data_IF_556347828200
#
_entry.id   IF_556347828200
#
_cell.length_a   1.000
_cell.length_b   1.000
_cell.length_c   1.000
_cell.angle_alpha   90.00
_cell.angle_beta   90.00
_cell.angle_gamma   90.00
#
_symmetry.space_group_name_H-M   'P 1'
#
loop_
_entity.id
_entity.type
_entity.pdbx_description
1 polymer ?
#
# COMPACT_ATOMS: atom_id res chain seq x y z
N UNK A 1 21.19 -27.61 -15.83
CA UNK A 1 21.56 -27.45 -14.45
C UNK A 1 21.83 -26.66 -14.09
N UNK A 2 22.13 -25.56 -15.00
CA UNK A 2 21.55 -23.54 -14.05
C UNK A 2 20.63 -23.51 -14.29
N UNK A 3 19.32 -23.88 -14.04
CA UNK A 3 17.98 -23.62 -14.25
C UNK A 3 17.79 -23.16 -13.20
N UNK A 4 17.94 -23.93 -12.08
CA UNK A 4 17.77 -23.57 -10.40
C UNK A 4 18.47 -22.10 -9.82
N UNK A 5 19.59 -21.90 -10.61
CA UNK A 5 20.23 -20.78 -9.65
C UNK A 5 19.67 -19.41 -10.76
N UNK A 6 18.77 -20.07 -11.92
CA UNK A 6 18.46 -18.83 -12.81
C UNK A 6 16.73 -18.26 -12.22
N UNK A 7 16.55 -19.18 -11.10
CA UNK A 7 14.59 -18.91 -10.21
C UNK A 7 15.08 -17.63 -9.68
N UNK A 8 14.08 -16.68 -10.19
CA UNK A 8 14.25 -15.39 -9.26
C UNK A 8 14.81 -14.14 -10.02
N UNK A 9 14.43 -12.72 -9.68
CA UNK A 9 14.61 -11.88 -10.46
C UNK A 9 16.41 -11.08 -9.84
N UNK A 10 16.85 -10.77 -11.15
CA UNK A 10 17.51 -9.21 -10.36
C UNK A 10 16.88 -7.90 -9.84
N UNK A 11 17.94 -7.45 -9.27
CA UNK A 11 17.14 -6.35 -8.75
C UNK A 11 16.47 -5.40 -9.58
N UNK A 12 16.80 -5.40 -10.72
CA UNK A 12 16.45 -4.44 -11.43
C UNK A 12 15.40 -4.98 -12.41
N UNK A 13 15.51 -6.14 -12.40
CA UNK A 13 14.38 -6.44 -12.95
C UNK A 13 13.27 -6.74 -12.11
N UNK A 14 13.23 -7.09 -10.93
CA UNK A 14 12.30 -6.64 -9.81
C UNK A 14 11.92 -4.91 -9.83
N UNK A 15 12.79 -4.22 -9.79
CA UNK A 15 12.26 -2.42 -9.92
C UNK A 15 11.54 -2.53 -11.39
N UNK A 16 11.60 -3.55 -12.78
CA UNK A 16 10.86 -3.31 -13.41
C UNK A 16 9.53 -4.06 -13.30
N UNK A 17 9.46 -4.92 -12.68
CA UNK A 17 8.42 -5.68 -13.24
C UNK A 17 7.30 -4.77 -11.62
N UNK A 18 7.71 -4.68 -10.68
CA UNK A 18 6.42 -4.47 -9.88
C UNK A 18 6.66 -2.83 -9.88
N UNK A 19 7.56 -1.78 -10.58
CA UNK A 19 7.42 -0.55 -10.80
C UNK A 19 7.82 0.17 -9.74
N UNK A 20 8.61 -0.17 -9.07
CA UNK A 20 9.69 0.45 -7.90
C UNK A 20 10.63 0.55 -8.28
N UNK A 21 11.48 1.87 -8.01
CA UNK A 21 12.48 2.69 -8.16
C UNK A 21 13.83 1.25 -7.60
N UNK A 22 14.93 1.28 -8.26
CA UNK A 22 15.62 0.31 -7.31
C UNK A 22 15.96 1.03 -5.78
N UNK A 23 16.89 2.48 -6.15
CA UNK A 23 16.92 3.04 -4.81
C UNK A 23 16.02 2.88 -3.76
N UNK A 24 14.75 2.90 -4.18
CA UNK A 24 13.72 2.77 -3.10
C UNK A 24 13.47 1.36 -2.63
N UNK A 25 14.08 0.48 -3.43
CA UNK A 25 13.90 -1.42 -3.04
C UNK A 25 14.95 -1.17 -2.21
N UNK A 26 16.24 -0.91 -2.25
CA UNK A 26 17.20 -0.37 -1.49
C UNK A 26 17.01 -0.16 0.07
N UNK A 27 16.28 1.05 -0.20
CA UNK A 27 15.55 1.77 1.21
C UNK A 27 14.75 0.93 2.17
N UNK A 28 13.56 -0.03 1.50
CA UNK A 28 12.94 -0.75 2.12
C UNK A 28 13.93 -1.62 2.61
N UNK A 29 14.70 -2.07 2.10
CA UNK A 29 15.97 -3.36 2.87
C UNK A 29 16.56 -2.60 3.82
N UNK A 30 17.13 -1.38 3.40
CA UNK A 30 17.71 -0.96 5.07
C UNK A 30 16.68 -1.08 6.30
N UNK A 31 15.63 -0.59 5.60
CA UNK A 31 14.37 -0.17 6.43
C UNK A 31 14.14 -1.66 7.30
N UNK A 32 14.11 -2.54 7.04
CA UNK A 32 14.19 -3.74 7.15
C UNK A 32 12.62 -4.98 6.72
N UNK A 33 11.93 -4.08 5.65
CA UNK A 33 10.50 -3.94 5.45
C UNK A 33 10.88 -5.08 3.98
N UNK A 34 12.11 -5.03 3.83
CA UNK A 34 12.10 -6.57 2.56
C UNK A 34 13.42 -7.19 2.94
N UNK A 35 13.21 -8.15 2.90
CA UNK A 35 14.56 -9.06 3.03
C UNK A 35 15.75 -8.77 2.07
N UNK A 36 16.72 -9.09 1.86
CA UNK A 36 18.25 -9.14 1.47
C UNK A 36 18.04 -10.44 1.24
N UNK A 37 18.20 -10.91 0.01
CA UNK A 37 18.45 -12.62 -0.48
C UNK A 37 19.87 -12.26 -0.07
N UNK A 38 20.31 -13.45 0.19
CA UNK A 38 21.54 -14.40 -0.18
C UNK A 38 22.48 -14.19 -1.38
N UNK A 39 23.60 -14.00 -1.71
CA UNK A 39 23.94 -14.18 -2.85
C UNK A 39 24.74 -15.26 -2.27
N UNK A 40 24.39 -16.29 -3.25
CA UNK A 40 24.97 -17.77 -3.59
C UNK A 40 26.23 -17.72 -4.73
N UNK A 41 27.33 -18.52 -4.10
CA UNK A 41 28.67 -18.69 -4.08
C UNK A 41 29.12 -17.22 -5.12
N UNK A 42 29.12 -15.74 -4.90
CA UNK A 42 29.31 -14.74 -5.37
C UNK A 42 28.63 -14.08 -6.39
N UNK A 43 27.51 -14.82 -6.68
CA UNK A 43 26.63 -14.31 -7.86
C UNK A 43 25.55 -13.50 -7.57
N UNK A 44 24.44 -12.62 -8.42
CA UNK A 44 24.02 -11.59 -8.01
C UNK A 44 22.42 -12.31 -7.32
N UNK A 45 22.30 -11.10 -6.62
CA UNK A 45 21.23 -11.65 -5.69
C UNK A 45 20.23 -12.09 -6.73
N UNK A 46 18.87 -13.25 -6.11
CA UNK A 46 17.56 -13.52 -7.04
C UNK A 46 16.84 -13.06 -5.78
N UNK A 47 15.62 -12.53 -6.29
CA UNK A 47 14.31 -12.20 -5.56
C UNK A 47 13.01 -13.18 -6.62
N UNK A 48 12.34 -13.54 -5.10
CA UNK A 48 11.46 -14.79 -5.67
C UNK A 48 10.50 -14.14 -5.66
N UNK A 49 8.88 -14.75 -5.92
CA UNK A 49 7.50 -14.08 -5.64
C UNK A 49 7.45 -13.48 -4.54
N UNK A 50 7.79 -13.60 -3.98
CA UNK A 50 7.57 -13.31 -2.57
C UNK A 50 8.08 -11.66 -2.11
N UNK A 51 9.30 -11.46 -2.70
CA UNK A 51 9.87 -10.12 -3.18
C UNK A 51 8.62 -9.34 -3.62
N UNK A 52 8.26 -9.79 -4.61
CA UNK A 52 7.32 -9.61 -5.78
C UNK A 52 6.25 -8.37 -4.77
N UNK A 53 5.30 -10.01 -4.50
CA UNK A 53 4.64 -9.80 -3.34
C UNK A 53 4.45 -8.69 -2.13
N UNK A 54 5.62 -8.97 -1.81
CA UNK A 54 5.96 -7.88 -0.18
C UNK A 54 5.68 -6.44 -0.98
N UNK A 55 6.37 -5.69 -2.38
CA UNK A 55 6.42 -4.93 -3.05
C UNK A 55 5.62 -4.47 -3.10
N UNK A 56 4.87 -5.16 -3.65
CA UNK A 56 3.15 -4.86 -4.15
C UNK A 56 2.50 -4.54 -3.07
N UNK A 57 2.55 -5.25 -2.03
CA UNK A 57 1.74 -4.86 -0.74
C UNK A 57 2.30 -3.59 -0.12
N UNK A 58 3.61 -3.23 -0.15
CA UNK A 58 4.07 -1.98 0.37
C UNK A 58 3.89 -0.76 -0.68
N UNK A 59 3.87 -1.05 -1.60
CA UNK A 59 3.62 0.38 -2.57
C UNK A 59 1.97 0.53 -2.29
N UNK A 60 1.05 -0.62 -2.56
CA UNK A 60 -0.61 -0.39 -2.02
C UNK A 60 -0.85 0.06 -1.21
N UNK A 61 -0.05 -0.34 0.37
CA UNK A 61 -0.63 0.38 1.73
C UNK A 61 -0.07 1.58 1.65
N UNK A 62 1.07 2.03 0.85
CA UNK A 62 1.24 3.55 0.93
C UNK A 62 0.04 4.10 0.51
N UNK A 63 0.18 3.74 -0.81
CA UNK A 63 -1.19 4.61 -1.72
C UNK A 63 -2.35 4.91 -1.11
N UNK A 64 -2.45 3.57 0.05
CA UNK A 64 -3.78 3.42 0.88
C UNK A 64 -3.87 4.63 2.11
N UNK A 65 -2.58 4.96 1.97
CA UNK A 65 -2.68 5.85 3.22
C UNK A 65 -1.42 5.40 4.52
N UNK A 66 -0.98 4.06 4.68
CA UNK A 66 -0.28 3.78 5.51
C UNK A 66 1.12 4.16 5.32
N UNK A 67 1.62 4.87 6.52
CA UNK A 67 2.76 5.30 6.48
C UNK A 67 3.88 3.64 6.68
N UNK A 68 5.26 4.29 6.21
CA UNK A 68 6.01 3.01 6.52
C UNK A 68 5.86 2.36 7.72
N UNK A 69 5.98 2.60 8.94
CA UNK A 69 6.07 1.87 10.00
C UNK A 69 4.93 1.70 10.31
N UNK A 70 3.43 2.04 9.80
CA UNK A 70 2.44 1.13 10.00
C UNK A 70 2.40 0.14 8.87
N UNK A 71 3.39 -0.04 7.63
CA UNK A 71 3.41 -1.07 7.02
C UNK A 71 4.51 -2.29 7.81
N UNK A 72 5.34 -1.71 8.58
CA UNK A 72 6.41 -2.54 9.10
C UNK A 72 5.50 -3.23 10.29
N UNK A 73 4.73 -2.57 10.90
CA UNK A 73 3.75 -3.47 11.59
C UNK A 73 3.04 -4.38 10.90
N UNK A 74 2.41 -4.07 10.33
CA UNK A 74 1.19 -5.21 9.89
C UNK A 74 1.94 -6.12 9.03
N UNK A 75 2.95 -5.74 8.61
CA UNK A 75 4.10 -7.38 7.94
C UNK A 75 4.68 -8.03 9.16
N UNK A 76 4.91 -7.79 10.21
CA UNK A 76 5.60 -8.30 11.36
C UNK A 76 3.92 -9.03 12.09
N UNK A 77 2.27 -8.20 11.71
CA UNK A 77 1.50 -9.04 12.48
C UNK A 77 1.20 -10.23 11.66
N UNK A 78 1.68 -10.58 9.87
CA UNK A 78 1.59 -11.44 9.22
C UNK A 78 1.76 -13.08 9.70
N UNK A 79 3.10 -12.32 10.39
CA UNK A 79 3.94 -13.43 11.13
C UNK A 79 3.00 -14.48 12.04
N UNK A 80 2.17 -14.17 13.10
CA UNK A 80 1.54 -14.66 13.87
C UNK A 80 1.92 -15.10 15.04
N UNK A 81 2.85 -14.32 16.08
CA UNK A 81 3.39 -14.17 16.91
C UNK A 81 3.07 -14.04 17.99
N UNK A 82 1.99 -13.15 18.06
CA UNK A 82 1.23 -12.61 19.42
C UNK A 82 0.32 -12.38 19.23
N UNK A 83 -0.82 -12.98 19.65
CA UNK A 83 -2.22 -12.86 19.62
C UNK A 83 -2.84 -11.88 19.96
N UNK A 84 -2.39 -11.32 21.42
CA UNK A 84 -3.27 -10.39 21.92
C UNK A 84 -3.15 -9.25 21.68
N UNK A 85 -2.01 -8.56 21.45
CA UNK A 85 -1.16 -7.34 21.17
C UNK A 85 -1.65 -6.90 19.92
N UNK A 86 -1.47 -8.20 19.00
CA UNK A 86 -2.18 -8.11 17.35
C UNK A 86 -3.21 -8.02 16.99
N UNK A 87 -4.26 -8.57 18.33
CA UNK A 87 -5.62 -8.24 17.63
C UNK A 87 -5.94 -6.97 17.83
N UNK A 88 -5.32 -6.29 19.12
CA UNK A 88 -5.74 -4.63 19.39
C UNK A 88 -5.07 -4.04 18.61
N UNK A 89 -3.92 -4.12 18.01
CA UNK A 89 -3.34 -3.21 17.05
C UNK A 89 -4.27 -3.35 15.53
N UNK A 90 -4.53 -4.77 15.22
CA UNK A 90 -5.36 -4.55 14.16
C UNK A 90 -6.83 -4.01 14.26
N UNK A 91 -7.66 -4.26 15.49
CA UNK A 91 -8.99 -3.65 15.60
C UNK A 91 -8.68 -1.80 15.57
N UNK A 92 -7.71 -1.45 16.03
CA UNK A 92 -7.22 -0.01 16.13
C UNK A 92 -7.13 0.28 14.78
N UNK A 93 -6.13 -0.22 13.74
CA UNK A 93 -6.61 0.16 12.53
C UNK A 93 -7.42 -0.06 11.67
N UNK A 94 -7.96 -1.29 11.43
CA UNK A 94 -9.20 -1.27 11.36
C UNK A 94 -10.73 -0.17 11.64
N UNK A 95 -10.40 0.06 12.86
CA UNK A 95 -11.01 1.67 13.15
C UNK A 95 -10.53 2.50 12.36
N UNK A 96 -9.42 2.62 11.90
CA UNK A 96 -8.66 4.20 10.97
C UNK A 96 -9.17 3.74 9.81
N UNK A 97 -9.40 2.47 9.22
CA UNK A 97 -9.94 1.96 7.43
C UNK A 97 -10.78 1.92 7.69
N UNK A 98 -12.03 1.91 8.10
CA UNK A 98 -13.38 2.24 8.48
C UNK A 98 -13.72 3.81 8.38
N UNK A 99 -13.13 4.67 8.85
CA UNK A 99 -12.87 5.97 8.98
C UNK A 99 -12.98 6.69 7.47
N UNK A 100 -11.89 6.24 6.70
CA UNK A 100 -11.13 5.97 5.67
C UNK A 100 -12.33 6.01 4.27
N UNK A 101 -13.26 4.54 4.67
CA UNK A 101 -14.11 3.96 3.69
C UNK A 101 -15.39 4.66 4.04
N UNK A 102 -15.46 5.89 5.07
CA UNK A 102 -16.65 6.22 5.38
C UNK A 102 -16.50 7.58 4.44
N UNK A 103 -15.10 8.18 4.70
CA UNK A 103 -14.57 9.54 3.72
C UNK A 103 -14.82 9.06 2.10
N UNK A 104 -14.48 8.04 1.85
CA UNK A 104 -14.50 7.73 0.09
C UNK A 104 -15.35 7.49 -0.24
N UNK A 105 -17.10 6.87 0.57
CA UNK A 105 -18.03 6.81 0.77
C UNK A 105 -18.72 8.30 0.29
N UNK A 106 -18.44 9.40 1.15
CA UNK A 106 -18.92 10.70 1.22
C UNK A 106 -18.85 11.56 -0.20
N UNK A 107 -17.10 10.84 -0.59
CA UNK A 107 -16.73 11.59 -1.88
C UNK A 107 -17.71 11.23 -3.32
N UNK A 108 -17.59 9.74 -2.88
CA UNK A 108 -18.17 8.93 -4.34
C UNK A 108 -19.90 9.45 -4.31
N UNK A 109 -20.39 9.63 -3.27
CA UNK A 109 -21.66 10.66 -2.91
C UNK A 109 -21.76 12.07 -3.84
N UNK A 110 -20.98 13.05 -3.44
CA UNK A 110 -20.31 13.93 -3.54
C UNK A 110 -20.53 13.73 -5.34
N UNK A 111 -19.45 13.52 -5.78
CA UNK A 111 -19.22 12.67 -7.19
C UNK A 111 -20.38 12.42 -7.84
N UNK A 112 -21.21 11.72 -7.22
CA UNK A 112 -22.34 11.12 -7.97
C UNK A 112 -23.42 12.07 -8.13
N UNK A 113 -23.26 13.06 -7.23
CA UNK A 113 -24.40 14.38 -7.00
C UNK A 113 -24.56 15.01 -8.36
N UNK A 114 -22.83 15.78 -8.21
CA UNK A 114 -22.02 16.40 -9.63
C UNK A 114 -22.63 16.24 -10.71
N UNK A 115 -22.30 14.81 -11.15
CA UNK A 115 -22.44 14.06 -12.25
C UNK A 115 -23.81 14.19 -12.44
N UNK A 116 -24.86 13.94 -11.37
CA UNK A 116 -26.29 14.15 -11.99
C UNK A 116 -26.83 16.08 -12.63
N UNK A 117 -26.08 16.34 -11.33
CA UNK A 117 -26.07 18.34 -11.58
C UNK A 117 -25.30 18.63 -12.85
N UNK A 118 -24.89 18.36 -13.80
CA UNK A 118 -24.15 18.26 -14.49
C UNK A 118 -24.49 18.21 -15.92
N UNK A 119 -25.82 16.95 -15.81
CA UNK A 119 -26.64 16.60 -16.41
C UNK A 119 -27.72 16.82 -16.59
N UNK A 120 -28.50 17.92 -15.16
CA UNK A 120 -29.06 18.35 -15.32
C UNK A 120 -29.27 20.13 -15.51
N UNK A 121 -28.09 20.33 -15.97
CA UNK A 121 -28.11 21.80 -16.04
C UNK A 121 -27.95 22.61 -14.79
N UNK A 122 -27.85 22.63 -14.10
CA UNK A 122 -27.45 23.23 -12.36
C UNK A 122 -26.83 23.51 -12.66
N UNK A 123 -26.51 25.35 -12.82
CA UNK A 123 -25.36 26.37 -12.41
C UNK A 123 -25.46 27.30 -11.12
N UNK A 124 -24.27 27.71 -10.92
CA UNK A 124 -24.19 28.20 -9.89
C UNK A 124 -24.21 28.29 -8.47
N UNK A 125 -24.82 26.72 -8.27
CA UNK A 125 -24.49 26.39 -6.57
C UNK A 125 -22.44 25.67 -6.62
N UNK A 126 -22.34 25.93 -5.46
CA UNK A 126 -21.09 25.72 -4.70
C UNK A 126 -20.41 23.98 -5.14
N UNK A 127 -19.29 23.51 -5.36
CA UNK A 127 -18.37 22.03 -5.60
C UNK A 127 -19.43 21.69 -4.33
N UNK A 128 -19.93 20.23 -4.60
CA UNK A 128 -20.56 19.47 -3.49
C UNK A 128 -19.33 18.61 -2.47
N UNK A 129 -18.11 18.48 -3.72
CA UNK A 129 -17.25 17.62 -3.07
C UNK A 129 -16.29 18.68 -1.76
N UNK A 130 -16.28 20.07 -1.96
CA UNK A 130 -15.89 20.67 -1.15
C UNK A 130 -16.63 20.84 0.05
N UNK A 131 -18.00 21.10 0.22
CA UNK A 131 -18.68 21.02 1.16
C UNK A 131 -18.72 19.88 1.71
N UNK A 132 -18.96 18.81 1.26
CA UNK A 132 -18.91 17.44 1.91
C UNK A 132 -17.77 17.57 2.42
N UNK A 133 -16.69 17.80 2.55
CA UNK A 133 -15.29 17.70 3.01
C UNK A 133 -15.19 18.79 4.53
N UNK A 134 -15.57 19.74 3.61
CA UNK A 134 -15.68 21.25 5.25
C UNK A 134 -16.50 21.13 6.05
N UNK A 135 -17.67 20.57 5.61
CA UNK A 135 -18.58 19.62 6.82
C UNK A 135 -18.34 19.15 7.98
N UNK A 136 -16.46 18.60 7.95
CA UNK A 136 -16.45 17.62 8.80
C UNK A 136 -15.76 18.51 9.79
N UNK A 137 -15.97 18.43 10.93
CA UNK A 137 -15.24 18.62 12.22
C UNK A 137 -14.75 17.53 12.53
N UNK A 138 -13.57 17.24 12.44
CA UNK A 138 -12.68 16.90 13.90
C UNK A 138 -11.60 16.77 13.58
#
# INVERSE_FOLDING_TARGET
MDRDLEVGLKIGQLAEKTGVHLETIRYYQRLGLLPTPRRAHGTVRRYGEDAVGRLRFIRRAQGLGFSLDEVGLLLRLSIGEHCAETREFAEQKRALVEKKLADLRAIRSALDNLIRACGTGSKGRGCPIIESLSARTD
#
